data_IF_893612281847
#
_entry.id   IF_893612281847
#
_cell.length_a   1.000
_cell.length_b   1.000
_cell.length_c   1.000
_cell.angle_alpha   90.00
_cell.angle_beta   90.00
_cell.angle_gamma   90.00
#
_symmetry.space_group_name_H-M   'P 1'
#
loop_
_entity.id
_entity.type
_entity.pdbx_description
1 polymer ?
#
# COMPACT_ATOMS: atom_id res chain seq x y z
N UNK A 1 28.51 2.22 -1.92
CA UNK A 1 27.75 2.36 -2.55
C UNK A 1 27.85 3.46 -4.01
N UNK A 2 27.38 2.86 -4.84
CA UNK A 2 28.32 2.95 -6.10
C UNK A 2 26.73 4.18 -6.46
N UNK A 3 25.58 4.45 -5.89
CA UNK A 3 24.26 5.53 -6.52
C UNK A 3 24.85 6.74 -6.47
N UNK A 4 25.27 6.74 -4.88
CA UNK A 4 26.04 8.19 -4.21
C UNK A 4 27.21 8.63 -5.00
N UNK A 5 27.40 7.81 -5.87
CA UNK A 5 29.05 8.14 -6.52
C UNK A 5 29.02 8.89 -7.73
N UNK A 6 27.95 8.55 -8.13
CA UNK A 6 27.29 9.08 -10.12
C UNK A 6 26.34 9.24 -10.40
N UNK A 7 25.34 9.68 -9.06
CA UNK A 7 24.58 10.68 -9.13
C UNK A 7 24.12 11.97 -8.52
N UNK A 8 23.91 12.64 -8.92
CA UNK A 8 23.31 14.29 -7.99
C UNK A 8 22.10 14.17 -7.69
N UNK A 9 21.13 13.04 -8.30
CA UNK A 9 19.93 12.94 -7.27
C UNK A 9 19.99 11.60 -6.89
N UNK A 10 19.56 11.22 -5.51
CA UNK A 10 19.52 9.89 -5.09
C UNK A 10 18.61 9.08 -5.52
N UNK A 11 19.17 7.73 -5.92
CA UNK A 11 18.50 6.21 -6.28
C UNK A 11 17.20 5.96 -5.17
N UNK A 12 15.68 5.32 -5.37
CA UNK A 12 15.11 4.82 -5.17
C UNK A 12 15.38 3.62 -4.72
N UNK A 13 15.89 2.93 -3.77
CA UNK A 13 16.36 1.38 -3.40
C UNK A 13 14.80 0.79 -2.69
N UNK A 14 14.05 0.07 -3.68
CA UNK A 14 12.67 -0.34 -3.42
C UNK A 14 13.06 -1.41 -3.04
N UNK A 15 11.51 -2.21 -2.02
CA UNK A 15 11.87 -3.36 -2.38
C UNK A 15 10.32 -4.16 -1.45
N UNK A 16 9.33 -4.85 -1.71
CA UNK A 16 7.73 -5.27 -1.58
C UNK A 16 8.36 -6.24 -0.01
N UNK A 17 8.16 -5.70 0.99
CA UNK A 17 8.37 -6.62 2.25
C UNK A 17 6.98 -6.42 3.22
N UNK A 18 6.44 -6.64 2.77
CA UNK A 18 4.84 -6.44 3.50
C UNK A 18 4.54 -7.39 4.89
N UNK A 19 5.60 -8.29 4.36
CA UNK A 19 5.11 -9.36 5.92
C UNK A 19 4.25 -11.01 4.96
N UNK A 20 3.98 -12.01 5.71
CA UNK A 20 3.53 -13.16 5.13
C UNK A 20 3.97 -13.74 4.31
N UNK A 21 2.81 -13.61 3.19
CA UNK A 21 3.37 -13.80 1.61
C UNK A 21 3.69 -13.27 1.25
N UNK A 22 4.30 -11.89 0.99
CA UNK A 22 4.90 -10.85 0.33
C UNK A 22 6.24 -10.62 1.19
N UNK A 23 7.16 -11.44 0.86
CA UNK A 23 8.32 -11.38 1.77
C UNK A 23 9.68 -11.71 0.58
N UNK A 24 10.39 -10.65 0.28
CA UNK A 24 11.63 -10.94 -0.69
C UNK A 24 12.28 -11.38 -0.37
N UNK A 25 12.94 -11.03 1.03
CA UNK A 25 14.41 -11.54 1.65
C UNK A 25 13.81 -12.45 2.53
N UNK A 26 13.59 -13.70 2.73
CA UNK A 26 12.34 -14.46 4.26
C UNK A 26 13.85 -15.08 4.86
N UNK A 27 14.98 -14.95 4.02
CA UNK A 27 15.86 -16.22 4.81
C UNK A 27 17.02 -14.98 5.56
N UNK A 28 17.28 -13.45 5.42
CA UNK A 28 17.68 -12.69 5.61
C UNK A 28 17.47 -11.51 6.59
N UNK A 29 15.68 -11.31 6.29
CA UNK A 29 15.28 -10.20 7.87
C UNK A 29 14.16 -10.96 8.35
N UNK A 30 14.03 -10.59 9.15
CA UNK A 30 12.75 -10.45 10.31
C UNK A 30 11.19 -10.56 9.10
N UNK A 31 10.80 -11.70 9.66
CA UNK A 31 9.67 -12.51 8.69
C UNK A 31 8.29 -11.76 9.88
N UNK A 32 7.90 -10.36 9.30
CA UNK A 32 6.00 -10.07 9.79
C UNK A 32 5.17 -10.69 9.83
N UNK A 33 4.22 -11.59 10.31
CA UNK A 33 3.30 -12.42 10.24
C UNK A 33 2.76 -11.53 9.36
N UNK A 34 1.51 -12.15 8.24
CA UNK A 34 0.50 -11.66 7.25
C UNK A 34 -0.14 -10.16 7.90
N UNK A 35 -0.57 -9.56 7.24
CA UNK A 35 -1.56 -8.35 7.75
C UNK A 35 -2.95 -8.81 8.26
N UNK A 36 -3.45 -10.09 7.86
CA UNK A 36 -5.06 -10.72 8.37
C UNK A 36 -4.32 -11.54 9.89
N UNK A 37 -3.18 -11.44 9.95
CA UNK A 37 -2.95 -11.85 11.37
C UNK A 37 -2.96 -10.69 12.27
N UNK A 38 -2.10 -10.01 12.09
CA UNK A 38 -1.68 -8.49 13.27
C UNK A 38 -3.22 -7.86 12.91
N UNK A 39 -4.32 -7.45 11.92
CA UNK A 39 -5.50 -7.30 12.14
C UNK A 39 -6.28 -7.98 13.25
N UNK A 40 -5.71 -9.18 13.76
CA UNK A 40 -6.34 -9.69 15.08
C UNK A 40 -5.80 -9.50 16.18
N UNK A 41 -4.16 -8.69 16.23
CA UNK A 41 -4.08 -8.42 17.56
C UNK A 41 -4.05 -7.45 17.86
N UNK A 42 -3.30 -6.10 18.32
CA UNK A 42 -3.06 -4.89 18.74
C UNK A 42 -2.14 -3.86 17.59
N UNK A 43 -2.73 -2.73 17.62
CA UNK A 43 -1.79 -1.72 16.58
C UNK A 43 -0.72 -1.55 16.54
N UNK A 44 0.05 -1.75 17.80
CA UNK A 44 1.02 -1.37 18.79
C UNK A 44 1.69 -2.52 17.99
N UNK A 45 1.45 -4.29 17.97
CA UNK A 45 1.90 -5.15 17.24
C UNK A 45 2.43 -4.80 15.76
N UNK A 46 1.46 -4.44 14.77
CA UNK A 46 2.07 -4.26 13.73
C UNK A 46 3.27 -3.40 13.38
N UNK A 47 2.83 -2.16 14.25
CA UNK A 47 3.92 -0.96 14.60
C UNK A 47 5.20 -1.40 15.37
N UNK A 48 5.61 -2.75 16.11
CA UNK A 48 6.34 -3.41 16.59
C UNK A 48 7.16 -4.11 15.12
N UNK A 49 6.39 -4.72 14.68
CA UNK A 49 6.94 -5.62 13.30
C UNK A 49 7.65 -4.55 12.52
N UNK A 50 6.95 -3.64 12.25
CA UNK A 50 7.04 -2.34 10.77
C UNK A 50 8.44 -1.69 11.83
N UNK A 51 8.44 -1.22 12.91
CA UNK A 51 9.85 -0.83 12.69
C UNK A 51 10.93 -1.60 13.07
N UNK A 52 10.57 -2.92 12.85
CA UNK A 52 12.15 -3.87 13.40
C UNK A 52 12.15 -4.27 11.54
N UNK A 53 11.41 -4.40 10.43
CA UNK A 53 11.97 -4.23 9.27
C UNK A 53 11.96 -3.24 8.81
N UNK A 54 11.65 -1.99 9.18
CA UNK A 54 11.85 -0.85 8.77
C UNK A 54 13.64 -0.44 9.09
N UNK A 55 13.97 -1.04 10.41
CA UNK A 55 15.31 -0.61 10.83
C UNK A 55 16.95 -1.93 9.99
N UNK A 56 15.73 -2.89 9.67
CA UNK A 56 16.84 -3.67 8.79
C UNK A 56 17.06 -3.87 7.46
N UNK A 57 15.82 -2.90 6.75
CA UNK A 57 15.56 -2.79 5.34
C UNK A 57 16.35 -1.81 4.89
N UNK A 58 16.57 -0.71 6.37
CA UNK A 58 17.46 0.75 6.42
C UNK A 58 18.74 0.10 6.53
N UNK A 59 19.12 -0.49 7.60
CA UNK A 59 20.29 -1.16 7.42
C UNK A 59 21.50 -1.50 6.16
N UNK A 60 20.39 -2.17 5.41
CA UNK A 60 20.84 -2.68 4.38
C UNK A 60 20.73 -2.05 3.30
N UNK A 61 20.27 -0.66 3.24
CA UNK A 61 20.41 0.41 2.15
C UNK A 61 19.30 0.49 1.37
N UNK A 62 18.34 0.04 1.99
CA UNK A 62 17.01 0.50 1.35
C UNK A 62 16.11 1.99 1.76
N UNK A 63 15.58 2.57 1.02
CA UNK A 63 15.04 4.04 1.72
C UNK A 63 13.69 3.98 1.05
N UNK A 64 12.62 2.90 0.30
CA UNK A 64 11.61 2.46 0.42
C UNK A 64 11.12 1.10 0.20
N UNK A 65 10.19 1.56 1.37
CA UNK A 65 9.16 0.03 1.17
C UNK A 65 7.99 0.22 0.58
N UNK A 66 7.66 -0.93 -0.38
CA UNK A 66 5.91 -0.80 -1.22
C UNK A 66 4.82 -1.63 -0.31
N UNK A 67 5.02 -1.07 0.83
CA UNK A 67 3.91 -1.35 2.13
C UNK A 67 3.64 -0.13 2.88
N UNK A 68 2.48 -0.30 3.44
CA UNK A 68 1.63 -1.26 3.88
C UNK A 68 0.78 -1.45 2.63
N UNK A 69 -0.07 -2.64 2.75
CA UNK A 69 -0.87 -3.27 2.00
C UNK A 69 -1.98 -2.40 2.59
N UNK A 70 -3.23 -1.68 2.40
CA UNK A 70 -4.14 -0.82 2.20
C UNK A 70 -5.39 -1.36 2.10
N UNK A 71 -5.70 -2.62 0.81
CA UNK A 71 -6.79 -3.25 0.50
C UNK A 71 -7.12 -3.55 1.25
N UNK A 72 -8.73 -3.50 1.18
CA UNK A 72 -9.74 -4.36 1.61
C UNK A 72 -9.92 -5.43 1.22
N UNK A 73 -10.17 -6.96 1.82
CA UNK A 73 -10.10 -8.12 2.25
C UNK A 73 -9.47 -9.45 2.07
N UNK A 74 -9.57 -10.65 1.89
CA UNK A 74 -8.76 -11.49 2.61
C UNK A 74 -7.59 -12.51 1.92
N UNK A 75 -7.84 -11.85 0.48
CA UNK A 75 -6.73 -12.45 -0.38
C UNK A 75 -5.57 -13.05 -0.16
N UNK A 76 -4.82 -13.68 0.21
CA UNK A 76 -3.40 -13.91 0.54
C UNK A 76 -3.34 -13.29 1.62
N UNK A 77 -3.86 -13.01 2.65
CA UNK A 77 -3.72 -12.58 4.18
C UNK A 77 -3.12 -11.14 4.38
N UNK A 78 -2.84 -10.54 3.03
CA UNK A 78 -2.49 -9.58 2.90
C UNK A 78 -3.46 -7.64 3.75
N UNK A 79 -4.53 -8.05 3.50
CA UNK A 79 -5.44 -7.33 4.35
C UNK A 79 -5.68 -6.86 5.95
N UNK A 80 -5.28 -6.26 6.53
CA UNK A 80 -5.95 -5.88 8.07
C UNK A 80 -7.30 -6.29 8.05
N UNK A 81 -8.17 -6.17 7.66
CA UNK A 81 -9.31 -6.48 7.55
C UNK A 81 -10.65 -6.00 6.41
N UNK A 82 -11.34 -7.16 6.28
CA UNK A 82 -12.28 -7.81 5.29
C UNK A 82 -13.26 -6.49 4.81
N UNK A 83 -14.16 -6.09 6.03
CA UNK A 83 -15.14 -5.41 6.48
C UNK A 83 -15.07 -3.98 6.95
N UNK A 84 -14.00 -3.55 7.38
CA UNK A 84 -13.70 -2.58 8.39
C UNK A 84 -12.37 -1.52 8.00
N UNK A 85 -13.01 -0.12 7.09
CA UNK A 85 -12.22 0.51 6.33
C UNK A 85 -11.99 1.22 7.72
N UNK A 86 -12.20 1.32 8.71
CA UNK A 86 -11.44 2.02 9.74
C UNK A 86 -10.68 1.58 10.02
N UNK A 87 -10.55 0.06 10.86
CA UNK A 87 -9.41 -0.75 10.94
C UNK A 87 -8.20 -0.49 9.76
N UNK A 88 -8.67 -1.16 8.63
CA UNK A 88 -7.29 -0.67 7.44
C UNK A 88 -6.69 0.24 7.90
N UNK A 89 -7.16 1.57 7.77
CA UNK A 89 -6.87 2.97 7.78
C UNK A 89 -5.94 3.04 9.18
N UNK A 90 -6.19 2.72 10.32
CA UNK A 90 -5.31 2.69 11.63
C UNK A 90 -4.27 1.75 11.29
N UNK A 91 -4.58 0.34 11.20
CA UNK A 91 -3.18 -0.36 11.08
C UNK A 91 -2.11 0.24 10.09
N UNK A 92 -2.85 0.31 8.62
CA UNK A 92 -1.91 0.81 7.81
C UNK A 92 -0.98 2.14 7.57
N UNK A 93 -2.16 3.38 8.44
CA UNK A 93 -1.31 4.68 9.14
C UNK A 93 -0.25 4.46 9.62
N UNK A 94 -0.34 3.53 10.87
CA UNK A 94 0.58 3.20 11.72
C UNK A 94 1.50 2.32 11.49
N UNK A 95 1.67 1.51 10.51
CA UNK A 95 2.54 0.93 10.07
C UNK A 95 3.71 2.45 9.03
N UNK A 96 2.65 2.96 7.84
CA UNK A 96 3.18 3.36 7.61
C UNK A 96 4.08 4.59 8.17
N UNK A 97 3.66 5.25 9.37
CA UNK A 97 4.55 6.08 9.78
C UNK A 97 5.84 5.43 10.65
N UNK A 98 5.48 3.83 11.34
CA UNK A 98 6.68 3.77 11.67
C UNK A 98 7.72 3.39 10.68
N UNK A 99 7.48 3.55 9.52
CA UNK A 99 8.97 3.04 8.25
C UNK A 99 8.86 4.77 8.04
N UNK A 100 8.27 5.33 7.78
CA UNK A 100 9.03 6.73 8.34
C UNK A 100 10.28 6.73 9.16
N UNK A 101 9.45 6.89 10.21
CA UNK A 101 10.06 6.96 12.08
C UNK A 101 11.64 5.95 11.40
N UNK A 102 11.71 5.12 10.73
CA UNK A 102 12.74 4.78 10.10
C UNK A 102 13.67 4.98 9.26
N UNK A 103 13.36 6.37 8.75
CA UNK A 103 13.83 7.09 7.73
C UNK A 103 13.19 6.41 6.27
N UNK A 104 12.62 5.54 5.88
CA UNK A 104 12.24 4.97 4.70
C UNK A 104 10.87 6.23 3.96
N UNK A 105 11.06 6.00 2.93
CA UNK A 105 9.63 6.23 1.97
C UNK A 105 8.77 4.55 2.23
N UNK A 106 7.63 4.91 2.15
CA UNK A 106 6.49 3.67 1.94
C UNK A 106 5.41 4.37 1.04
N UNK A 107 4.57 3.08 0.96
CA UNK A 107 3.64 3.30 0.02
C UNK A 107 2.24 2.45 0.07
N UNK A 108 1.46 3.50 0.08
CA UNK A 108 -0.22 2.95 0.25
C UNK A 108 -0.59 1.92 -0.60
N UNK A 109 -1.20 0.97 -1.00
CA UNK A 109 -1.47 -0.05 -2.02
C UNK A 109 -2.24 -1.04 -1.93
N UNK A 110 -3.09 -0.87 -2.95
CA UNK A 110 -3.17 -0.34 -4.44
C UNK A 110 -4.42 0.36 -4.78
N UNK A 111 -3.91 1.66 -5.27
CA UNK A 111 -5.59 2.36 -5.24
C UNK A 111 -5.71 2.10 -6.37
N UNK A 112 -7.34 2.42 -6.72
CA UNK A 112 -8.56 2.39 -5.56
C UNK A 112 -9.28 1.15 -4.65
N UNK A 113 -8.17 0.73 -4.70
CA UNK A 113 -8.03 -1.06 -3.95
C UNK A 113 -8.37 -2.43 -4.85
N UNK A 114 -7.74 -3.24 -4.18
CA UNK A 114 -7.65 -4.52 -5.39
C UNK A 114 -8.76 -5.52 -4.60
N UNK A 115 -8.97 -5.57 -3.26
CA UNK A 115 -9.10 -6.68 -2.29
C UNK A 115 -10.54 -6.95 -2.69
N UNK A 116 -11.34 -6.99 -3.76
CA UNK A 116 -12.93 -7.74 -4.43
C UNK A 116 -11.88 -8.21 -5.35
N UNK A 117 -11.21 -8.20 -6.38
CA UNK A 117 -10.35 -8.94 -7.50
C UNK A 117 -10.77 -10.38 -7.08
N UNK A 118 -11.61 -10.78 -7.86
CA UNK A 118 -11.84 -12.33 -8.33
C UNK A 118 -10.47 -13.16 -8.91
N UNK A 119 -9.40 -12.88 -9.07
CA UNK A 119 -8.12 -12.96 -10.35
C UNK A 119 -6.94 -12.34 -9.45
N UNK A 120 -6.02 -13.34 -9.62
CA UNK A 120 -4.41 -12.78 -9.68
C UNK A 120 -3.94 -11.64 -10.08
N UNK A 121 -3.87 -10.82 -9.84
CA UNK A 121 -3.64 -9.51 -11.00
C UNK A 121 -2.39 -9.46 -11.85
N UNK A 122 -1.40 -9.94 -11.59
CA UNK A 122 -0.07 -10.95 -12.36
C UNK A 122 -0.85 -11.82 -13.03
N UNK A 123 -1.85 -12.11 -13.65
CA UNK A 123 -2.15 -13.66 -14.42
C UNK A 123 -3.15 -12.67 -15.66
N UNK A 124 -3.76 -11.52 -15.85
CA UNK A 124 -4.54 -11.53 -16.82
C UNK A 124 -4.55 -10.09 -16.02
N UNK A 125 -5.41 -9.03 -17.08
CA UNK A 125 -6.19 -7.68 -17.03
C UNK A 125 -7.63 -8.03 -15.61
N UNK A 126 -7.31 -7.96 -14.60
CA UNK A 126 -8.20 -8.28 -13.48
C UNK A 126 -9.28 -7.38 -13.51
N UNK A 127 -10.36 -7.25 -13.51
CA UNK A 127 -11.75 -6.77 -13.42
C UNK A 127 -11.64 -6.53 -11.92
N UNK A 128 -12.43 -5.48 -11.13
CA UNK A 128 -12.73 -5.39 -9.69
C UNK A 128 -14.59 -5.26 -10.40
N UNK A 129 -15.29 -5.93 -10.16
CA UNK A 129 -16.60 -5.56 -10.43
C UNK A 129 -17.61 -4.96 -9.75
N UNK A 130 -17.01 -4.23 -8.66
CA UNK A 130 -17.85 -3.55 -7.30
C UNK A 130 -18.97 -2.42 -8.06
N UNK A 131 -19.75 -2.26 -7.84
CA UNK A 131 -20.39 -0.64 -8.12
C UNK A 131 -19.23 0.55 -7.30
N UNK A 132 -19.66 1.81 -8.08
CA UNK A 132 -19.05 2.73 -7.88
C UNK A 132 -18.88 3.35 -6.48
N UNK A 133 -20.16 3.40 -6.09
CA UNK A 133 -21.24 3.24 -4.54
C UNK A 133 -20.23 2.17 -3.83
N UNK A 134 -20.23 1.37 -3.85
CA UNK A 134 -18.93 0.21 -3.21
C UNK A 134 -18.12 0.77 -3.06
N UNK A 135 -17.21 0.44 -4.00
CA UNK A 135 -15.90 0.84 -4.08
C UNK A 135 -15.59 2.25 -3.20
N UNK A 136 -16.39 3.40 -3.22
CA UNK A 136 -16.48 4.63 -3.03
C UNK A 136 -16.28 5.03 -1.13
N UNK A 137 -17.69 4.17 -0.92
CA UNK A 137 -17.62 4.12 0.66
C UNK A 137 -16.89 2.67 1.58
N UNK A 138 -16.04 2.12 0.69
CA UNK A 138 -15.36 0.85 1.14
C UNK A 138 -13.72 1.00 0.55
N UNK A 139 -13.22 0.36 -0.83
CA UNK A 139 -11.68 0.14 -0.92
C UNK A 139 -11.17 1.76 -1.01
N UNK A 140 -12.12 2.70 -1.91
CA UNK A 140 -11.28 3.99 -1.85
C UNK A 140 -11.49 4.46 -1.08
N UNK A 141 -12.33 4.73 -0.05
CA UNK A 141 -12.78 5.33 1.36
C UNK A 141 -10.91 4.98 2.74
N UNK A 142 -10.71 4.08 2.58
CA UNK A 142 -9.66 3.73 3.02
C UNK A 142 -8.53 4.81 2.51
N UNK A 143 -8.15 5.01 1.23
CA UNK A 143 -7.02 6.01 0.81
C UNK A 143 -7.24 7.38 1.07
N UNK A 144 -8.72 7.71 0.94
CA UNK A 144 -9.39 8.87 0.90
C UNK A 144 -8.68 9.27 2.52
N UNK A 145 -8.85 8.72 3.71
CA UNK A 145 -8.90 8.48 4.74
C UNK A 145 -7.43 8.90 4.98
N UNK A 146 -6.58 7.89 4.65
CA UNK A 146 -4.79 7.49 4.73
C UNK A 146 -4.09 8.94 4.36
N UNK A 147 -5.02 9.01 3.00
CA UNK A 147 -4.20 10.94 2.55
C UNK A 147 -4.57 12.05 3.18
N UNK A 148 -5.51 12.01 3.61
CA UNK A 148 -6.33 12.53 4.51
C UNK A 148 -5.51 13.23 6.22
N UNK A 149 -5.16 11.40 6.48
CA UNK A 149 -4.52 11.44 7.67
C UNK A 149 -2.86 11.81 7.94
N UNK A 150 -2.56 11.57 6.49
CA UNK A 150 -1.04 11.54 6.38
C UNK A 150 -0.33 12.42 6.22
N UNK A 151 0.30 13.09 7.60
CA UNK A 151 1.41 14.58 7.02
C UNK A 151 2.18 14.72 6.78
N UNK A 152 3.22 13.77 6.39
CA UNK A 152 4.44 13.40 6.12
C UNK A 152 4.26 13.81 4.13
N UNK A 153 5.40 14.07 3.65
CA UNK A 153 5.75 13.98 2.86
C UNK A 153 5.74 13.18 1.61
N UNK A 154 6.70 12.14 2.75
CA UNK A 154 7.95 10.64 2.21
C UNK A 154 6.83 9.14 2.45
N UNK A 155 5.77 9.61 1.21
CA UNK A 155 4.69 8.54 1.02
C UNK A 155 4.51 8.76 -0.35
N UNK A 156 4.42 7.74 -0.43
CA UNK A 156 3.53 7.10 -2.10
C UNK A 156 2.21 6.91 -2.47
N UNK A 157 1.57 6.43 -3.11
CA UNK A 157 0.63 5.73 -3.03
C UNK A 157 0.83 5.28 -5.21
N UNK A 158 0.71 3.73 -4.76
CA UNK A 158 0.71 2.76 -5.61
C UNK A 158 -0.45 2.48 -6.34
N UNK A 159 -0.36 2.79 -7.89
CA UNK A 159 -2.00 2.25 -8.43
C UNK A 159 -2.00 1.13 -8.82
N UNK A 160 -3.27 0.50 -8.68
CA UNK A 160 -3.26 -0.82 -9.19
C UNK A 160 -3.78 -0.35 -11.11
N UNK A 161 -3.12 -1.76 -11.44
CA UNK A 161 -3.64 -2.36 -13.25
C UNK A 161 -4.56 -2.87 -12.78
N UNK A 162 -5.31 -3.12 -12.41
CA UNK A 162 -7.14 -3.59 -12.35
C UNK A 162 -8.05 -2.76 -13.23
N UNK A 163 -8.81 -2.86 -13.94
CA UNK A 163 -9.99 -2.38 -14.68
C UNK A 163 -10.63 -2.18 -13.87
N UNK A 164 -11.40 -0.83 -13.45
CA UNK A 164 -13.17 -0.63 -12.44
C UNK A 164 -13.42 -0.11 -13.70
N UNK A 165 -14.45 -1.02 -13.79
CA UNK A 165 -15.56 -0.77 -14.85
C UNK A 165 -16.39 0.46 -14.88
N UNK A 166 -16.85 0.63 -13.47
CA UNK A 166 -17.62 1.27 -13.03
C UNK A 166 -17.36 3.33 -12.81
N UNK A 167 -15.92 2.98 -12.93
CA UNK A 167 -14.83 4.36 -12.70
C UNK A 167 -14.15 4.63 -14.25
N UNK A 168 -14.18 3.70 -14.38
CA UNK A 168 -13.47 3.68 -16.23
C UNK A 168 -12.88 2.43 -16.89
N UNK A 169 -14.31 2.22 -17.54
CA UNK A 169 -14.18 0.80 -18.07
C UNK A 169 -13.27 -0.15 -19.60
N UNK A 170 -12.45 1.08 -19.77
CA UNK A 170 -11.28 0.48 -21.11
C UNK A 170 -10.22 1.30 -20.46
N UNK A 171 -10.07 2.15 -19.49
CA UNK A 171 -8.13 1.50 -19.08
C UNK A 171 -8.15 1.31 -17.46
N UNK A 172 -6.95 0.53 -17.90
CA UNK A 172 -6.13 -0.03 -16.43
C UNK A 172 -6.29 0.89 -15.54
N UNK A 173 -6.71 1.19 -13.86
CA UNK A 173 -6.33 2.25 -13.13
C UNK A 173 -5.14 3.16 -13.19
N UNK A 174 -3.86 2.81 -13.50
CA UNK A 174 -2.83 3.25 -13.50
C UNK A 174 -2.36 3.86 -15.22
N UNK A 175 -3.53 3.89 -15.61
CA UNK A 175 -3.62 4.43 -17.42
C UNK A 175 -4.74 5.51 -17.12
N UNK A 176 -5.66 5.27 -16.13
CA UNK A 176 -6.76 6.07 -16.11
C UNK A 176 -6.73 7.28 -15.92
N UNK A 177 -6.98 8.28 -16.56
CA UNK A 177 -7.16 10.09 -16.02
C UNK A 177 -8.48 10.08 -14.74
N UNK A 178 -9.29 9.47 -15.07
CA UNK A 178 -10.67 9.78 -14.46
C UNK A 178 -9.81 8.68 -13.13
N UNK A 179 -9.33 7.96 -12.69
CA UNK A 179 -8.81 7.46 -11.84
C UNK A 179 -7.52 8.43 -11.05
N UNK A 180 -6.75 8.22 -11.89
CA UNK A 180 -5.37 8.82 -11.30
C UNK A 180 -5.33 10.43 -10.96
N UNK A 181 -6.27 11.00 -12.23
CA UNK A 181 -6.47 12.87 -11.53
C UNK A 181 -7.47 13.36 -11.36
N UNK A 182 -8.72 12.48 -11.61
CA UNK A 182 -9.48 13.07 -11.12
C UNK A 182 -10.14 12.88 -9.69
N UNK A 183 -9.89 11.61 -9.52
CA UNK A 183 -9.95 11.27 -8.11
C UNK A 183 -9.18 11.17 -7.18
N UNK A 184 -8.15 10.83 -7.79
CA UNK A 184 -6.67 10.80 -6.70
C UNK A 184 -5.96 12.39 -6.50
N UNK A 185 -5.90 12.69 -7.30
CA UNK A 185 -5.53 14.03 -7.45
C UNK A 185 -6.12 15.25 -7.04
N UNK A 186 -7.14 15.51 -7.95
CA UNK A 186 -8.12 16.16 -7.99
C UNK A 186 -9.41 16.27 -6.68
N UNK A 187 -9.76 14.94 -6.41
CA UNK A 187 -10.91 14.70 -5.45
C UNK A 187 -10.48 14.67 -4.04
N UNK A 188 -9.61 13.75 -4.05
CA UNK A 188 -8.42 13.60 -2.44
C UNK A 188 -7.56 14.57 -2.64
N UNK A 189 -6.98 15.30 -3.26
CA UNK A 189 -5.89 16.17 -3.11
C UNK A 189 -4.99 15.31 -2.75
N UNK A 190 -4.26 14.78 -3.59
CA UNK A 190 -2.76 13.91 -3.51
C UNK A 190 -1.86 14.42 -3.60
N UNK A 191 -1.00 15.02 -3.36
CA UNK A 191 0.21 16.07 -4.63
C UNK A 191 1.26 15.34 -4.16
N UNK A 192 1.59 13.93 -3.85
CA UNK A 192 2.63 13.16 -4.24
C UNK A 192 2.64 12.55 -5.74
#
# INVERSE_FOLDING_TARGET
DTSKANSSIPLFMAIDQEGGAVTRMADSLVQAPPAQVLGTESVDKAVDWAQKSGKELKGLGFNLNFAPDADMGLTYGRSYSSDDPGKVVDYAYAVGQAYHDQGLFFAYKHFPGIGKTDVDLHADSSRVTASKEVLMNNDTKVFQDLISKTKSKQYMVMVSHAIYPDLDPDNPASLSKAIMVDLLRNQFNYQG
#
